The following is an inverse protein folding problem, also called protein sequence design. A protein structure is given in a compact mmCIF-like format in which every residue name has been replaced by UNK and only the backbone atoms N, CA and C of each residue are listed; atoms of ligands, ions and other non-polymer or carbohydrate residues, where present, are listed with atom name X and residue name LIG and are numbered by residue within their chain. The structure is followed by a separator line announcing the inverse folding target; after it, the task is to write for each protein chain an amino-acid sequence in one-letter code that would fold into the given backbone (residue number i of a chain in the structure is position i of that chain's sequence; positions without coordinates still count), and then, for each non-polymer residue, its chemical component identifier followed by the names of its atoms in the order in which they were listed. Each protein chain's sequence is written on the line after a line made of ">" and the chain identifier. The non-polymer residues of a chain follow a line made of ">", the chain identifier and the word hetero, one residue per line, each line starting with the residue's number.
data_IF_527200773634
#
_entry.id   IF_527200773634
#
_cell.length_a   1.000
_cell.length_b   1.000
_cell.length_c   1.000
_cell.angle_alpha   90.00
_cell.angle_beta   90.00
_cell.angle_gamma   90.00
#
_symmetry.space_group_name_H-M   'P 1'
#
loop_
_entity.id
_entity.type
_entity.pdbx_description
1 polymer ?
#
# COMPACT_ATOMS: atom_id res chain seq x y z
N UNK A 1 -36.25 -9.43 1.06
CA UNK A 1 -34.77 -9.16 0.43
C UNK A 1 -33.85 -8.58 0.91
N UNK A 2 -32.49 -9.30 1.70
CA UNK A 2 -31.85 -8.46 2.58
C UNK A 2 -30.94 -7.32 1.91
N UNK A 3 -30.54 -6.05 2.50
CA UNK A 3 -29.86 -5.25 1.66
C UNK A 3 -28.41 -4.72 2.55
N UNK A 4 -27.92 -4.94 1.63
CA UNK A 4 -26.47 -4.36 1.91
C UNK A 4 -25.84 -3.33 1.61
N UNK A 5 -25.39 -2.61 1.86
CA UNK A 5 -24.68 -1.18 1.61
C UNK A 5 -23.31 -0.75 2.08
N UNK A 6 -22.76 -1.12 1.30
CA UNK A 6 -20.94 -0.71 0.86
C UNK A 6 -20.44 0.58 0.81
N UNK A 7 -19.85 1.59 1.40
CA UNK A 7 -19.78 2.85 1.66
C UNK A 7 -18.39 2.88 1.43
N UNK A 8 -17.53 3.75 0.00
CA UNK A 8 -15.99 3.62 -0.76
C UNK A 8 -16.11 2.65 -1.44
N UNK A 9 -15.83 3.32 -2.85
CA UNK A 9 -15.34 2.71 -4.04
C UNK A 9 -14.16 2.87 -4.82
N UNK A 10 -12.88 2.63 -3.06
CA UNK A 10 -11.98 2.12 -3.35
C UNK A 10 -11.89 0.81 -3.75
N UNK A 11 -10.71 0.09 -3.52
CA UNK A 11 -9.97 -1.45 -4.42
C UNK A 11 -10.59 -2.26 -2.86
N UNK A 12 -10.90 -1.88 -1.80
CA UNK A 12 -11.33 -1.80 -0.39
C UNK A 12 -12.84 -2.43 -0.49
N UNK A 13 -13.84 -1.50 -0.98
CA UNK A 13 -15.12 -1.44 -1.10
C UNK A 13 -15.43 -2.45 -2.46
N UNK A 14 -14.75 -2.14 -3.52
CA UNK A 14 -14.73 -2.88 -5.12
C UNK A 14 -14.61 -4.57 -4.42
N UNK A 15 -13.90 -4.60 -3.91
CA UNK A 15 -13.33 -6.16 -3.34
C UNK A 15 -14.21 -7.24 -2.52
N UNK A 16 -14.86 -6.02 -1.57
CA UNK A 16 -16.16 -6.65 -0.61
C UNK A 16 -17.21 -6.77 -1.22
N UNK A 17 -17.84 -5.93 -2.13
CA UNK A 17 -18.73 -6.16 -3.06
C UNK A 17 -18.74 -7.33 -4.22
N UNK A 18 -17.99 -7.47 -4.81
CA UNK A 18 -17.39 -8.51 -5.41
C UNK A 18 -17.76 -9.75 -4.80
N UNK A 19 -16.99 -9.77 -3.96
CA UNK A 19 -16.83 -11.16 -2.42
C UNK A 19 -18.33 -11.26 -1.90
N UNK A 20 -18.88 -10.09 -1.78
CA UNK A 20 -20.39 -10.24 -1.10
C UNK A 20 -21.50 -10.80 -2.53
N UNK A 21 -21.31 -10.57 -3.59
CA UNK A 21 -22.22 -10.81 -4.49
C UNK A 21 -21.85 -12.43 -4.84
N UNK A 22 -20.31 -12.88 -5.19
CA UNK A 22 -20.10 -14.28 -5.31
C UNK A 22 -20.63 -14.89 -3.80
N UNK A 23 -20.16 -14.83 -2.78
CA UNK A 23 -20.53 -15.61 -1.80
C UNK A 23 -22.61 -15.60 -1.84
N UNK A 24 -23.25 -14.92 -1.84
CA UNK A 24 -24.94 -14.92 -2.02
C UNK A 24 -25.00 -15.96 -3.38
N UNK A 25 -24.45 -15.75 -4.32
CA UNK A 25 -24.23 -16.24 -5.59
C UNK A 25 -24.22 -18.18 -5.33
N UNK A 26 -23.16 -18.28 -4.68
CA UNK A 26 -22.56 -19.74 -3.77
C UNK A 26 -23.70 -20.18 -2.95
N UNK A 27 -24.01 -19.35 -2.23
CA UNK A 27 -25.65 -20.11 -1.43
C UNK A 27 -26.36 -20.26 -1.77
N UNK A 28 -26.38 -19.35 -3.02
CA UNK A 28 -28.22 -19.47 -3.51
C UNK A 28 -29.22 -18.65 -2.98
N UNK A 29 -28.52 -17.23 -2.21
CA UNK A 29 -29.02 -16.28 -1.41
C UNK A 29 -29.11 -15.14 -2.85
N UNK A 30 -30.53 -14.03 -2.55
CA UNK A 30 -30.50 -12.67 -3.16
C UNK A 30 -30.38 -11.64 -2.44
N UNK A 31 -29.01 -10.67 -2.53
CA UNK A 31 -28.94 -9.62 -1.77
C UNK A 31 -29.60 -8.71 -2.74
N UNK A 32 -29.51 -7.43 -1.98
CA UNK A 32 -29.62 -6.07 -2.59
C UNK A 32 -29.26 -5.47 -2.09
N UNK A 33 -27.57 -5.18 -3.24
CA UNK A 33 -26.66 -5.11 -2.69
C UNK A 33 -26.08 -3.40 -3.47
N UNK A 34 -25.86 -2.20 -2.85
CA UNK A 34 -25.51 -0.97 -2.95
C UNK A 34 -24.17 -0.63 -2.78
N UNK A 35 -23.35 -0.24 -3.71
CA UNK A 35 -21.81 0.33 -3.49
C UNK A 35 -21.78 1.65 -3.50
N UNK A 36 -21.73 2.74 -2.44
CA UNK A 36 -21.55 3.99 -3.16
C UNK A 36 -20.52 4.62 -2.62
N UNK A 37 -19.89 5.54 -3.20
CA UNK A 37 -18.99 6.48 -3.59
C UNK A 37 -18.81 8.15 -3.86
N UNK A 38 -18.70 8.90 -3.36
CA UNK A 38 -18.63 10.50 -3.06
C UNK A 38 -18.02 10.69 -4.27
N UNK A 39 -17.30 9.98 -5.23
CA UNK A 39 -16.48 10.65 -6.78
C UNK A 39 -17.41 10.01 -7.55
N UNK A 40 -16.96 10.60 -8.60
CA UNK A 40 -17.33 10.13 -10.08
C UNK A 40 -16.70 9.63 -10.89
N UNK A 41 -15.82 8.67 -9.83
CA UNK A 41 -15.10 7.50 -10.48
C UNK A 41 -14.82 6.38 -9.60
N UNK A 42 -14.60 5.42 -9.45
CA UNK A 42 -14.13 4.00 -9.04
C UNK A 42 -12.45 3.67 -8.56
N UNK A 43 -12.04 3.10 -7.74
CA UNK A 43 -10.90 2.65 -7.44
C UNK A 43 -10.18 3.09 -6.28
N UNK A 44 -10.64 4.71 -5.80
CA UNK A 44 -10.16 5.36 -4.70
C UNK A 44 -8.66 5.63 -5.14
N UNK A 45 -7.80 5.13 -4.88
CA UNK A 45 -6.22 5.86 -5.00
C UNK A 45 -5.62 5.19 -6.37
N UNK A 46 -6.08 3.67 -6.68
CA UNK A 46 -5.90 3.22 -8.15
C UNK A 46 -6.25 4.34 -9.27
N UNK A 47 -5.58 4.92 -9.69
CA UNK A 47 -5.48 5.63 -11.00
C UNK A 47 -4.96 5.55 -12.13
N UNK A 48 -5.19 4.61 -13.18
CA UNK A 48 -4.54 4.52 -14.38
C UNK A 48 -4.76 6.08 -15.57
N UNK A 49 -3.80 6.36 -16.40
CA UNK A 49 -3.99 7.26 -17.31
C UNK A 49 -3.37 6.97 -18.30
N UNK A 50 -3.88 6.68 -19.35
CA UNK A 50 -3.09 6.20 -20.53
C UNK A 50 -2.98 7.66 -21.28
N UNK A 51 -2.04 8.25 -22.01
CA UNK A 51 -1.87 9.23 -22.79
C UNK A 51 -0.78 9.08 -23.57
N UNK A 52 -0.42 9.67 -24.81
CA UNK A 52 0.51 9.88 -25.79
C UNK A 52 1.15 8.25 -26.00
N UNK A 53 0.67 7.52 -25.21
CA UNK A 53 1.63 6.14 -25.35
C UNK A 53 1.90 5.48 -24.04
N UNK A 54 1.96 6.54 -23.13
CA UNK A 54 2.46 6.14 -21.44
C UNK A 54 1.40 5.66 -21.30
N UNK A 55 1.54 4.88 -20.15
CA UNK A 55 1.00 4.28 -18.88
C UNK A 55 0.86 4.66 -17.71
N UNK A 56 0.57 5.83 -17.40
CA UNK A 56 0.96 6.68 -15.77
C UNK A 56 -0.09 5.92 -14.31
N UNK A 57 0.42 5.84 -13.67
CA UNK A 57 -0.13 5.17 -12.33
C UNK A 57 0.15 6.88 -11.54
N UNK A 58 -1.18 7.02 -11.06
CA UNK A 58 -1.79 8.35 -10.43
C UNK A 58 -1.09 7.69 -8.73
N UNK A 59 -1.51 6.46 -8.55
CA UNK A 59 -1.87 5.77 -6.79
C UNK A 59 -0.22 4.76 -6.66
N UNK A 60 -0.71 3.70 -6.65
CA UNK A 60 0.04 2.43 -6.54
C UNK A 60 0.01 1.91 -7.74
N UNK A 61 1.15 1.55 -8.32
CA UNK A 61 1.52 0.81 -9.61
C UNK A 61 2.12 -0.58 -9.81
N UNK A 62 1.76 -1.66 -8.58
CA UNK A 62 1.72 -2.61 -8.48
C UNK A 62 1.90 -3.41 -6.77
N UNK A 63 1.89 -4.86 -7.10
CA UNK A 63 1.20 -5.61 -5.53
C UNK A 63 2.00 -6.30 -5.61
N UNK A 64 2.14 -7.30 -4.23
CA UNK A 64 3.25 -8.02 -4.16
C UNK A 64 2.75 -9.13 -4.53
N UNK A 65 3.71 -9.97 -4.90
CA UNK A 65 3.21 -11.71 -4.97
C UNK A 65 3.43 -12.29 -3.69
N UNK A 66 4.40 -12.49 -2.78
CA UNK A 66 4.48 -12.26 -1.47
C UNK A 66 3.12 -12.97 -0.75
N UNK A 67 2.12 -11.89 -0.84
CA UNK A 67 0.59 -12.00 -0.75
C UNK A 67 -0.47 -12.11 -1.67
N UNK A 68 -0.33 -13.79 -2.00
CA UNK A 68 -1.65 -14.07 -2.65
C UNK A 68 -2.96 -13.44 -3.37
N UNK A 69 -3.36 -12.90 -2.44
CA UNK A 69 -4.61 -12.54 -2.59
C UNK A 69 -5.02 -11.58 -3.52
N UNK A 70 -4.22 -10.88 -3.87
CA UNK A 70 -4.55 -9.90 -5.26
C UNK A 70 -3.98 -10.63 -6.50
N UNK A 71 -3.13 -11.36 -6.30
CA UNK A 71 -3.16 -12.08 -7.66
C UNK A 71 -4.40 -13.51 -7.98
N UNK A 72 -4.75 -13.66 -6.75
CA UNK A 72 -5.91 -14.58 -6.82
C UNK A 72 -7.46 -13.71 -7.41
N UNK A 73 -7.65 -12.93 -6.68
CA UNK A 73 -8.30 -12.36 -7.16
C UNK A 73 -8.11 -11.91 -8.91
N UNK A 74 -7.30 -11.27 -9.29
CA UNK A 74 -6.63 -11.41 -11.04
C UNK A 74 -7.14 -12.31 -11.53
N UNK A 75 -6.93 -13.46 -11.10
CA UNK A 75 -7.25 -14.67 -11.64
C UNK A 75 -8.25 -15.62 -11.78
N UNK A 76 -9.06 -15.06 -10.55
CA UNK A 76 -10.69 -14.95 -10.67
C UNK A 76 -11.59 -13.92 -11.64
N UNK A 77 -10.75 -13.07 -11.69
CA UNK A 77 -11.49 -12.06 -13.01
C UNK A 77 -10.96 -12.49 -13.98
N UNK A 78 -10.30 -13.34 -14.45
CA UNK A 78 -9.79 -13.54 -15.79
C UNK A 78 -8.44 -12.70 -16.27
N UNK A 79 -8.25 -12.10 -15.35
CA UNK A 79 -6.84 -11.31 -15.85
C UNK A 79 -5.71 -11.54 -15.47
N UNK A 80 -5.64 -13.08 -15.58
CA UNK A 80 -4.39 -14.05 -15.86
C UNK A 80 -2.72 -13.73 -16.41
N UNK A 81 -3.65 -13.50 -17.74
CA UNK A 81 -2.93 -13.42 -19.03
C UNK A 81 -2.33 -12.08 -19.17
N UNK A 82 -2.93 -11.11 -18.15
CA UNK A 82 -2.85 -9.57 -18.26
C UNK A 82 -1.50 -8.85 -17.05
N UNK A 83 -1.33 -10.12 -16.39
CA UNK A 83 -0.46 -9.81 -14.84
C UNK A 83 1.09 -9.76 -15.95
N UNK A 84 1.62 -8.73 -15.66
CA UNK A 84 3.28 -8.61 -15.71
C UNK A 84 4.36 -8.63 -14.45
N UNK A 85 5.36 -9.20 -15.05
CA UNK A 85 6.42 -9.20 -14.20
C UNK A 85 7.10 -7.92 -14.47
N UNK A 86 8.10 -7.76 -12.93
CA UNK A 86 8.83 -6.49 -12.84
C UNK A 86 10.04 -7.24 -14.49
N UNK A 87 10.69 -6.09 -15.10
CA UNK A 87 11.80 -6.53 -15.92
C UNK A 87 13.40 -7.30 -14.77
N UNK A 88 14.07 -7.86 -15.67
CA UNK A 88 15.04 -8.44 -15.11
C UNK A 88 15.56 -7.76 -13.97
N UNK A 89 16.29 -6.24 -14.40
CA UNK A 89 17.04 -5.59 -13.61
C UNK A 89 16.36 -5.04 -12.53
N UNK A 90 16.87 -5.63 -11.42
CA UNK A 90 15.73 -5.70 -9.75
C UNK A 90 16.58 -4.90 -8.69
N UNK A 91 17.70 -4.33 -9.66
CA UNK A 91 18.78 -3.21 -8.83
C UNK A 91 17.66 -2.08 -7.95
N UNK A 92 17.98 -1.58 -6.73
CA UNK A 92 17.02 -0.34 -6.25
C UNK A 92 18.35 0.22 -5.97
N UNK A 93 18.70 2.08 -5.77
CA UNK A 93 19.47 2.61 -5.66
C UNK A 93 19.55 3.51 -4.69
N UNK A 94 20.05 3.83 -3.14
CA UNK A 94 20.21 4.28 -2.74
C UNK A 94 21.05 6.19 -2.56
N UNK A 95 20.57 6.49 -2.69
CA UNK A 95 21.32 8.00 -1.81
C UNK A 95 22.08 8.06 -0.97
N UNK A 96 23.26 8.48 -0.88
CA UNK A 96 24.06 8.38 -0.05
C UNK A 96 25.30 9.35 -0.03
N UNK A 97 25.75 10.61 0.54
CA UNK A 97 26.65 11.45 0.33
C UNK A 97 26.68 12.24 -0.93
N UNK A 98 25.45 12.17 -1.43
CA UNK A 98 25.46 12.65 -2.69
C UNK A 98 25.36 11.99 -3.81
N UNK A 99 25.82 10.42 -4.02
CA UNK A 99 25.91 9.24 -4.62
C UNK A 99 24.86 8.45 -4.43
N UNK A 100 24.35 7.70 -6.19
CA UNK A 100 23.27 6.77 -5.58
C UNK A 100 24.47 5.16 -5.86
N UNK A 101 24.07 4.79 -4.74
CA UNK A 101 24.92 3.28 -4.37
C UNK A 101 24.02 2.25 -4.63
N UNK A 102 23.90 1.33 -5.65
CA UNK A 102 23.39 -0.27 -5.15
C UNK A 102 23.04 -0.67 -3.71
N UNK A 103 22.00 -1.28 -3.40
CA UNK A 103 21.95 -1.96 -2.23
C UNK A 103 22.24 -3.40 -2.58
N UNK A 104 23.23 -3.91 -2.21
CA UNK A 104 23.88 -5.37 -2.11
C UNK A 104 22.55 -5.98 -2.74
N UNK A 105 23.53 -7.02 -3.79
CA UNK A 105 22.70 -8.21 -3.89
C UNK A 105 22.79 -8.99 -2.78
N UNK A 106 21.44 -9.47 -2.70
CA UNK A 106 21.10 -10.91 -1.95
C UNK A 106 20.47 -10.05 -0.67
N UNK A 107 19.82 -8.68 -0.67
CA UNK A 107 19.36 -7.81 0.40
C UNK A 107 18.25 -8.61 0.68
N UNK A 108 17.55 -9.30 1.36
CA UNK A 108 16.15 -9.65 1.56
C UNK A 108 15.62 -8.63 2.78
N UNK A 109 14.55 -7.69 1.81
CA UNK A 109 13.99 -6.38 3.13
C UNK A 109 15.24 -5.67 3.71
N UNK A 110 15.81 -5.69 5.28
CA UNK A 110 16.57 -5.11 5.53
C UNK A 110 18.15 -5.96 5.95
N UNK A 111 17.60 -7.29 5.79
CA UNK A 111 18.74 -7.71 5.73
C UNK A 111 20.26 -8.80 5.09
N UNK A 112 21.48 -8.99 5.21
CA UNK A 112 22.44 -9.20 4.28
C UNK A 112 21.84 -10.96 4.02
N UNK A 113 21.56 -11.31 2.78
CA UNK A 113 21.71 -12.70 2.62
C UNK A 113 23.06 -13.32 1.94
N UNK A 114 23.31 -12.67 1.18
CA UNK A 114 24.52 -12.74 0.79
C UNK A 114 26.12 -12.07 1.10
N UNK A 115 27.15 -12.78 1.35
CA UNK A 115 27.95 -11.73 2.72
C UNK A 115 29.03 -11.28 1.19
N UNK A 116 29.18 -11.97 0.76
CA UNK A 116 29.85 -11.08 -0.69
C UNK A 116 30.22 -9.94 -1.31
N UNK A 117 28.33 -9.44 -1.62
CA UNK A 117 28.25 -8.35 -2.38
C UNK A 117 27.94 -7.23 -1.02
N UNK A 118 27.57 -7.94 -0.20
CA UNK A 118 27.50 -6.86 1.39
C UNK A 118 28.89 -6.46 2.13
N UNK A 119 30.21 -6.98 1.97
CA UNK A 119 31.29 -7.01 2.31
C UNK A 119 31.80 -6.19 1.34
N UNK A 120 31.59 -6.13 -0.24
CA UNK A 120 32.01 -5.36 -1.49
C UNK A 120 31.74 -3.97 -1.73
N UNK A 121 29.75 -4.04 -0.82
CA UNK A 121 29.66 -2.69 -0.96
C UNK A 121 30.25 -1.20 -0.37
N UNK A 122 30.21 -0.33 -0.58
CA UNK A 122 30.23 1.29 0.12
C UNK A 122 29.24 1.87 0.46
N UNK A 123 27.52 1.04 0.87
CA UNK A 123 26.68 1.62 1.35
C UNK A 123 26.95 1.96 2.96
N UNK A 124 27.48 0.92 3.65
CA UNK A 124 27.35 0.34 4.88
C UNK A 124 29.35 0.81 5.35
N UNK A 125 28.97 1.50 6.30
CA UNK A 125 30.65 1.23 6.75
C UNK A 125 30.96 0.22 7.31
N UNK A 126 32.55 0.00 7.63
CA UNK A 126 33.14 -1.58 8.24
C UNK A 126 32.18 -1.67 9.65
N UNK A 127 32.36 -0.89 10.60
CA UNK A 127 32.00 -0.84 11.83
C UNK A 127 30.41 -1.11 11.74
N UNK A 128 29.67 -0.30 10.65
CA UNK A 128 28.10 -0.85 10.73
C UNK A 128 28.23 -2.56 10.23
N UNK A 129 28.68 -2.65 9.67
CA UNK A 129 29.11 -4.44 8.80
C UNK A 129 28.80 -5.32 9.96
N UNK A 130 30.24 -4.99 11.11
CA UNK A 130 29.89 -5.46 11.91
C UNK A 130 28.95 -5.26 12.76
N UNK A 131 28.77 -4.27 13.27
CA UNK A 131 27.45 -4.28 14.17
C UNK A 131 25.99 -4.77 13.64
N UNK A 132 26.44 -5.15 12.03
CA UNK A 132 25.02 -5.97 11.54
C UNK A 132 25.17 -7.55 12.02
N UNK A 133 26.55 -7.73 12.10
CA UNK A 133 26.57 -9.08 12.08
C UNK A 133 26.33 -9.18 13.36
N UNK A 134 26.64 -8.57 14.28
CA UNK A 134 26.28 -9.05 16.23
C UNK A 134 24.78 -10.12 16.12
N UNK A 135 23.89 -9.31 15.11
CA UNK A 135 22.66 -9.86 15.11
C UNK A 135 22.70 -11.16 15.05
N UNK A 136 23.62 -11.95 15.06
CA UNK A 136 23.70 -13.39 15.58
C UNK A 136 24.01 -13.76 16.98
N UNK A 137 24.34 -12.79 17.73
CA UNK A 137 24.80 -13.03 19.12
C UNK A 137 23.96 -12.38 20.39
N UNK A 138 23.19 -11.71 19.93
CA UNK A 138 22.13 -10.85 20.45
C UNK A 138 20.97 -11.28 20.36
N UNK A 139 20.73 -11.39 22.05
CA UNK A 139 19.72 -12.54 22.23
C UNK A 139 17.98 -12.13 21.83
N UNK A 140 16.90 -12.51 21.26
CA UNK A 140 15.48 -12.06 21.01
C UNK A 140 15.04 -11.40 22.79
N UNK A 141 14.22 -10.33 22.65
CA UNK A 141 13.49 -9.57 23.49
C UNK A 141 12.60 -10.33 23.96
N UNK A 142 12.57 -10.82 25.92
CA UNK A 142 11.36 -11.13 26.27
C UNK A 142 10.68 -10.44 27.13
N UNK A 143 10.46 -9.16 26.47
CA UNK A 143 9.40 -8.44 26.76
C UNK A 143 8.22 -8.33 25.90
N UNK A 144 6.76 -8.14 26.16
CA UNK A 144 5.65 -8.09 25.75
C UNK A 144 5.96 -6.75 24.90
N UNK A 145 6.25 -5.60 25.77
CA UNK A 145 6.05 -4.63 25.01
C UNK A 145 6.00 -4.57 23.47
N UNK A 146 5.47 -3.90 22.61
CA UNK A 146 5.75 -3.48 21.51
C UNK A 146 6.80 -2.27 21.11
N UNK A 147 7.74 -3.11 20.01
CA UNK A 147 8.65 -2.35 19.64
C UNK A 147 8.21 -1.42 18.42
N UNK A 148 8.72 -0.12 18.71
CA UNK A 148 8.86 0.67 16.96
C UNK A 148 10.06 -0.20 16.15
N UNK A 149 9.77 0.38 14.94
CA UNK A 149 10.84 -0.61 13.72
C UNK A 149 11.76 -0.06 13.64
N UNK A 150 11.98 1.27 14.19
CA UNK A 150 13.54 1.91 14.56
C UNK A 150 14.16 1.32 15.46
N UNK A 151 13.55 1.11 16.98
CA UNK A 151 14.03 0.25 18.20
C UNK A 151 14.93 -0.88 17.96
N UNK A 152 13.74 -1.57 17.05
CA UNK A 152 14.15 -3.36 16.78
C UNK A 152 15.14 -3.12 15.95
N UNK A 153 15.12 -2.46 14.80
CA UNK A 153 16.01 -2.54 13.69
C UNK A 153 17.97 -2.00 14.15
N UNK A 154 17.61 -0.87 15.38
CA UNK A 154 18.70 -0.59 16.17
C UNK A 154 19.59 -1.53 17.46
N UNK A 155 18.24 -2.21 17.40
CA UNK A 155 18.94 -3.38 18.36
C UNK A 155 19.58 -4.79 17.71
N UNK A 156 18.97 -5.06 16.49
CA UNK A 156 19.13 -6.05 15.91
C UNK A 156 20.09 -5.42 15.08
N UNK A 157 20.30 -4.67 14.18
CA UNK A 157 21.35 -4.33 12.86
C UNK A 157 22.04 -2.97 13.23
N UNK A 158 21.61 -2.37 14.43
CA UNK A 158 22.33 -1.40 14.86
C UNK A 158 21.56 0.04 13.65
N UNK A 159 22.29 1.20 14.40
CA UNK A 159 21.97 2.38 14.08
C UNK A 159 22.07 3.02 12.25
N UNK A 160 23.36 2.41 11.73
CA UNK A 160 23.55 2.90 10.33
C UNK A 160 22.77 2.09 9.45
N UNK A 161 22.30 0.51 10.25
CA UNK A 161 21.63 -0.13 9.09
C UNK A 161 20.00 0.79 9.51
N UNK A 162 19.46 1.09 10.25
CA UNK A 162 18.33 2.11 10.29
C UNK A 162 18.36 3.33 9.61
N UNK A 163 19.45 3.58 9.48
CA UNK A 163 19.37 5.39 8.70
C UNK A 163 19.85 5.07 7.01
N UNK A 164 20.40 4.31 6.79
CA UNK A 164 20.74 4.12 5.57
C UNK A 164 19.89 2.93 4.67
N UNK A 165 19.20 1.89 5.13
CA UNK A 165 18.33 1.08 4.76
C UNK A 165 17.18 1.19 5.46
N UNK A 166 16.50 0.96 6.38
CA UNK A 166 15.39 0.70 6.84
C UNK A 166 14.43 2.10 6.82
N UNK A 167 15.34 3.19 7.13
CA UNK A 167 14.11 4.28 7.02
C UNK A 167 13.88 4.71 5.37
N UNK A 168 14.88 4.74 4.96
CA UNK A 168 14.54 4.60 3.06
C UNK A 168 13.54 3.92 2.59
N UNK A 169 13.78 2.63 2.77
CA UNK A 169 12.61 1.72 2.23
C UNK A 169 11.20 1.84 2.92
N UNK A 170 10.87 2.04 4.41
CA UNK A 170 9.88 2.32 4.95
C UNK A 170 8.71 3.81 4.34
N UNK A 171 9.82 4.78 4.58
CA UNK A 171 9.39 5.98 3.42
C UNK A 171 8.32 5.73 2.41
N UNK A 172 9.83 4.52 1.61
CA UNK A 172 9.00 4.50 0.15
C UNK A 172 8.32 3.45 0.37
N UNK A 173 7.73 3.36 1.11
CA UNK A 173 6.31 2.17 1.68
C UNK A 173 5.19 2.54 1.61
N UNK A 174 5.74 3.54 2.92
CA UNK A 174 4.22 3.29 3.72
C UNK A 174 4.77 5.44 4.30
N UNK A 175 5.00 6.13 3.58
CA UNK A 175 5.39 7.29 3.81
C UNK A 175 5.70 8.02 5.12
N UNK A 176 5.98 6.92 6.11
CA UNK A 176 6.07 6.91 7.75
C UNK A 176 7.80 7.11 8.19
N UNK A 177 7.86 7.57 9.28
CA UNK A 177 8.69 7.16 9.87
C UNK A 177 9.03 6.14 10.92
N UNK A 178 10.25 5.32 10.73
CA UNK A 178 10.08 4.06 11.74
C UNK A 178 10.16 4.22 13.10
N UNK A 179 10.56 5.30 13.76
CA UNK A 179 10.70 5.86 15.15
C UNK A 179 9.49 5.63 15.75
N UNK A 180 8.05 6.00 14.70
CA UNK A 180 6.90 6.01 15.60
C UNK A 180 5.75 4.62 15.07
N UNK A 181 6.40 3.56 13.66
CA UNK A 181 5.96 2.68 13.42
C UNK A 181 5.98 1.42 14.22
N UNK A 182 4.61 0.86 14.41
CA UNK A 182 4.46 -0.47 14.97
C UNK A 182 5.27 -1.66 14.19
N UNK A 183 5.96 -2.39 15.07
CA UNK A 183 6.65 -3.42 14.46
C UNK A 183 5.53 -4.65 14.15
N UNK A 184 5.19 -4.40 15.26
CA UNK A 184 3.85 -5.62 14.71
C UNK A 184 2.71 -5.89 14.19
N UNK A 185 2.59 -4.15 13.83
CA UNK A 185 1.15 -4.25 12.78
C UNK A 185 1.85 -3.84 10.91
N UNK A 186 3.37 -3.78 11.00
CA UNK A 186 4.17 -3.17 9.95
C UNK A 186 4.70 -4.63 9.49
N UNK A 187 5.64 -5.05 9.44
CA UNK A 187 6.48 -6.33 9.95
C UNK A 187 6.69 -7.07 10.97
N UNK A 188 5.23 -7.90 10.62
CA UNK A 188 5.04 -8.90 11.95
C UNK A 188 6.58 -10.04 11.78
N UNK A 189 6.55 -10.20 10.12
CA UNK A 189 7.47 -11.36 9.60
C UNK A 189 8.59 -11.20 10.36
N UNK A 190 9.17 -9.75 11.13
CA UNK A 190 10.15 -9.77 11.70
C UNK A 190 10.46 -10.34 13.34
N UNK A 191 9.27 -10.10 13.29
CA UNK A 191 9.12 -10.71 15.09
C UNK A 191 9.24 -11.95 14.75
N UNK A 192 8.66 -12.76 14.58
CA UNK A 192 8.25 -14.46 13.80
C UNK A 192 9.80 -14.93 13.65
N UNK A 193 10.67 -14.16 12.96
CA UNK A 193 12.07 -14.72 12.52
C UNK A 193 12.89 -14.59 13.68
N UNK A 194 12.65 -13.40 14.78
CA UNK A 194 13.32 -13.65 16.04
C UNK A 194 13.03 -14.76 16.47
N UNK A 195 11.59 -15.31 17.32
CA UNK A 195 11.50 -15.50 17.92
C UNK A 195 11.34 -17.18 17.37
N UNK A 196 11.59 -17.61 16.16
CA UNK A 196 11.65 -19.06 15.24
C UNK A 196 13.41 -19.28 15.34
N UNK A 197 14.28 -18.24 15.20
CA UNK A 197 15.24 -18.25 14.84
C UNK A 197 16.69 -17.43 15.80
N UNK A 198 16.27 -16.44 16.72
CA UNK A 198 17.42 -16.11 17.52
C UNK A 198 17.63 -14.56 16.46
N UNK A 199 17.59 -15.01 15.56
CA UNK A 199 18.46 -13.98 14.95
C UNK A 199 17.64 -13.51 13.32
N UNK A 200 17.45 -12.27 12.87
CA UNK A 200 17.08 -12.03 11.72
C UNK A 200 18.20 -12.78 10.58
N UNK A 201 19.71 -12.38 10.49
CA UNK A 201 20.09 -12.87 9.55
C UNK A 201 20.56 -14.63 9.71
N UNK A 202 20.29 -15.39 10.95
CA UNK A 202 20.01 -17.34 10.53
C UNK A 202 18.79 -17.34 9.88
N UNK A 203 17.57 -16.49 10.32
CA UNK A 203 16.06 -16.84 10.07
C UNK A 203 16.29 -16.89 7.98
N UNK A 204 16.72 -15.21 7.63
CA UNK A 204 16.38 -14.89 6.42
C UNK A 204 17.21 -16.21 5.43
N UNK A 205 18.76 -16.16 6.02
CA UNK A 205 19.18 -17.27 5.41
C UNK A 205 18.39 -18.50 5.41
N UNK A 206 17.95 -19.32 6.08
CA UNK A 206 17.07 -20.45 6.36
C UNK A 206 15.88 -20.27 5.25
N UNK A 207 15.08 -19.19 5.00
CA UNK A 207 14.12 -18.90 4.25
C UNK A 207 14.80 -18.91 2.92
N UNK A 208 15.93 -18.02 2.51
CA UNK A 208 16.55 -17.68 1.26
C UNK A 208 16.80 -19.21 0.59
N UNK A 209 17.09 -20.32 1.31
CA UNK A 209 17.30 -21.51 1.25
C UNK A 209 15.50 -22.58 0.40
N UNK A 210 15.17 -22.40 1.63
CA UNK A 210 13.87 -22.48 1.13
C UNK A 210 12.99 -21.74 -0.36
N UNK A 211 13.36 -20.73 -0.24
CA UNK A 211 13.08 -20.26 -1.05
C UNK A 211 13.51 -20.63 -2.65
N UNK A 212 14.50 -20.82 -2.71
CA UNK A 212 15.65 -21.53 -3.88
C UNK A 212 15.43 -22.97 -4.47
N UNK A 213 14.66 -23.46 -2.96
CA UNK A 213 14.39 -25.14 -3.58
C UNK A 213 12.85 -24.39 -3.61
N UNK A 214 12.12 -23.95 -3.69
CA UNK A 214 10.74 -23.90 -4.36
C UNK A 214 11.00 -23.44 -5.34
N UNK A 215 11.55 -22.50 -5.89
CA UNK A 215 11.84 -21.92 -7.24
C UNK A 215 12.21 -22.85 -8.48
N UNK A 216 12.25 -24.21 -7.95
CA UNK A 216 12.99 -25.75 -8.83
C UNK A 216 11.53 -26.51 -9.34
N UNK A 217 10.25 -25.95 -8.28
CA UNK A 217 9.04 -26.45 -9.34
C UNK A 217 8.09 -25.81 -10.30
N UNK A 218 7.75 -26.80 -11.11
CA UNK A 218 6.88 -26.28 -12.31
C UNK A 218 5.51 -25.17 -11.82
N UNK A 219 6.16 -24.17 -12.54
CA UNK A 219 4.98 -22.60 -12.75
C UNK A 219 5.47 -21.97 -12.99
N UNK A 220 4.79 -20.88 -13.31
CA UNK A 220 5.08 -19.54 -14.19
C UNK A 220 5.92 -18.36 -13.33
N UNK A 221 7.03 -18.52 -13.12
CA UNK A 221 7.86 -17.58 -12.79
C UNK A 221 7.48 -15.69 -12.51
N UNK A 222 7.23 -15.84 -11.18
CA UNK A 222 6.53 -14.61 -10.83
C UNK A 222 7.98 -13.61 -10.00
N UNK A 223 7.98 -12.09 -10.29
CA UNK A 223 8.87 -11.21 -9.64
C UNK A 223 7.83 -10.86 -8.24
N UNK A 224 8.76 -10.31 -7.85
CA UNK A 224 8.31 -9.57 -6.09
C UNK A 224 7.05 -8.81 -6.26
N UNK A 225 7.09 -8.02 -7.68
CA UNK A 225 6.22 -6.79 -7.66
C UNK A 225 5.60 -7.37 -9.14
N UNK A 226 4.24 -7.51 -9.08
CA UNK A 226 3.06 -8.02 -10.00
C UNK A 226 2.59 -6.42 -10.19
N UNK A 227 2.01 -5.98 -11.83
CA UNK A 227 1.18 -5.34 -12.33
C UNK A 227 0.26 -5.68 -13.51
N UNK A 228 -0.28 -5.24 -13.81
CA UNK A 228 -1.41 -5.26 -15.19
C UNK A 228 -0.96 -4.26 -15.98
N UNK A 229 -1.03 -5.56 -17.20
CA UNK A 229 -0.51 -4.81 -18.56
C UNK A 229 -1.20 -3.57 -18.90
N UNK A 230 -2.24 -3.06 -18.97
CA UNK A 230 -2.52 -1.97 -18.98
C UNK A 230 -2.94 -0.86 -17.98
N UNK A 231 -2.13 -1.05 -17.00
CA UNK A 231 -1.98 -0.71 -15.56
C UNK A 231 -3.19 -1.14 -14.35
N UNK A 232 -3.07 -0.69 -13.25
CA UNK A 232 -4.02 -1.02 -12.14
C UNK A 232 -5.36 -0.36 -12.08
N UNK A 233 -5.44 0.25 -13.38
CA UNK A 233 -6.94 0.70 -13.90
C UNK A 233 -7.80 -0.72 -14.19
N UNK A 234 -7.45 -1.39 -15.28
CA UNK A 234 -7.64 -2.66 -15.41
C UNK A 234 -8.48 -3.26 -14.60
N UNK A 235 -8.07 -3.33 -13.55
CA UNK A 235 -8.45 -4.08 -12.72
C UNK A 235 -9.43 -4.14 -11.91
N UNK A 236 -9.60 -2.21 -11.90
CA UNK A 236 -11.08 -1.62 -11.31
C UNK A 236 -12.43 -1.68 -12.35
N UNK A 237 -11.45 -1.44 -13.90
CA UNK A 237 -12.79 -1.58 -14.56
C UNK A 237 -12.96 -3.04 -14.81
N UNK A 238 -12.21 -3.71 -14.74
CA UNK A 238 -12.65 -5.27 -15.05
C UNK A 238 -13.74 -6.00 -13.58
N UNK A 239 -13.44 -5.39 -12.47
CA UNK A 239 -14.56 -4.90 -11.06
C UNK A 239 -15.47 -4.67 -11.15
N UNK A 240 -15.70 -3.62 -11.97
CA UNK A 240 -16.52 -2.51 -12.28
C UNK A 240 -17.91 -3.19 -13.45
N UNK A 241 -17.19 -4.07 -14.39
CA UNK A 241 -17.98 -4.96 -15.03
C UNK A 241 -18.55 -5.99 -14.26
N UNK A 242 -17.89 -6.72 -13.73
CA UNK A 242 -18.32 -7.92 -12.87
C UNK A 242 -19.59 -8.14 -11.24
N UNK A 243 -19.22 -6.95 -10.96
CA UNK A 243 -20.30 -5.66 -10.03
C UNK A 243 -21.30 -5.68 -10.82
N UNK A 244 -21.52 -4.95 -12.12
CA UNK A 244 -22.73 -3.93 -12.70
C UNK A 244 -22.93 -3.17 -12.39
N UNK A 245 -23.21 -1.95 -13.18
CA UNK A 245 -23.88 -0.69 -13.00
C UNK A 245 -24.89 -0.54 -12.14
N UNK A 246 -25.78 -1.35 -12.09
CA UNK A 246 -27.49 -1.35 -10.90
C UNK A 246 -26.65 -1.76 -9.81
N UNK A 247 -25.44 -2.28 -9.47
CA UNK A 247 -25.00 -2.07 -7.98
C UNK A 247 -24.46 -0.65 -7.62
N UNK A 248 -23.68 0.28 -8.10
CA UNK A 248 -22.93 1.39 -8.09
C UNK A 248 -23.87 2.97 -8.39
N UNK A 249 -23.44 3.36 -7.19
CA UNK A 249 -23.95 4.64 -7.06
C UNK A 249 -22.51 5.73 -6.77
N UNK A 250 -22.22 5.77 -7.96
CA UNK A 250 -21.50 7.15 -8.19
C UNK A 250 -21.98 8.70 -7.89
N UNK A 251 -20.92 9.82 -7.60
CA UNK A 251 -21.81 11.18 -6.63
C UNK A 251 -22.53 10.67 -5.32
N UNK A 252 -22.72 9.80 -4.66
CA UNK A 252 -23.18 9.53 -3.76
C UNK A 252 -22.45 9.79 -2.27
N UNK A 253 -22.32 10.81 -1.89
CA UNK A 253 -21.73 11.03 -0.36
C UNK A 253 -22.77 10.38 0.79
N UNK A 254 -21.85 9.66 1.47
CA UNK A 254 -22.65 9.15 2.49
C UNK A 254 -22.33 9.90 3.78
N UNK A 255 -23.07 10.59 4.40
CA UNK A 255 -23.42 11.66 5.61
C UNK A 255 -23.00 10.82 6.96
N UNK A 256 -24.27 10.41 7.16
CA UNK A 256 -24.39 10.01 8.24
C UNK A 256 -25.04 7.98 7.90
N UNK A 257 -24.78 7.35 9.01
CA UNK A 257 -25.27 6.39 9.18
C UNK A 257 -26.16 6.35 10.84
N UNK A 258 -27.45 6.06 10.84
CA UNK A 258 -28.58 5.75 11.92
C UNK A 258 -28.98 3.91 12.30
N UNK A 259 -28.67 3.53 13.12
CA UNK A 259 -29.88 2.61 13.50
C UNK A 259 -31.32 3.34 14.17
N UNK A 260 -32.14 2.30 12.97
CA UNK A 260 -33.84 2.44 13.26
C UNK A 260 -34.04 1.89 14.70
N UNK A 261 -35.09 1.35 15.25
CA UNK A 261 -36.23 1.36 16.27
C UNK A 261 -36.20 -0.53 15.85
N UNK A 262 -36.16 -0.46 14.47
CA UNK A 262 -36.19 -1.89 13.91
C UNK A 262 -35.01 -2.88 13.73
N UNK A 263 -33.98 -2.12 14.08
CA UNK A 263 -32.20 -2.52 14.43
C UNK A 263 -32.12 -2.30 13.07
N UNK A 264 -32.61 -2.45 11.94
CA UNK A 264 -32.16 -2.16 10.47
C UNK A 264 -31.25 -0.60 10.79
N UNK A 265 -30.55 -0.47 9.55
CA UNK A 265 -29.29 0.96 9.59
C UNK A 265 -30.39 2.29 8.13
N UNK A 266 -30.34 2.89 8.21
CA UNK A 266 -30.53 4.24 7.54
C UNK A 266 -29.62 5.00 7.53
N UNK A 267 -29.30 4.97 5.41
CA UNK A 267 -27.74 5.48 5.51
C UNK A 267 -28.00 6.88 4.46
N UNK A 268 -27.73 7.88 5.03
CA UNK A 268 -28.45 9.38 4.69
C UNK A 268 -27.28 9.76 4.06
N UNK A 269 -27.80 10.26 2.39
CA UNK A 269 -26.94 10.84 1.62
C UNK A 269 -26.90 12.39 2.08
N UNK A 270 -25.59 12.88 1.04
CA UNK A 270 -25.72 14.69 1.22
C UNK A 270 -26.79 15.50 0.51
N UNK A 271 -27.27 14.62 -0.44
CA UNK A 271 -28.61 15.42 -1.25
C UNK A 271 -30.34 15.01 -0.11
N UNK A 272 -29.72 14.56 1.00
CA UNK A 272 -30.89 14.91 1.42
C UNK A 272 -31.32 13.53 1.25
N UNK A 273 -31.65 12.62 0.16
CA UNK A 273 -32.06 10.83 0.53
C UNK A 273 -31.32 10.13 1.22
N UNK A 274 -31.97 8.75 1.33
CA UNK A 274 -32.03 7.70 2.50
C UNK A 274 -31.87 6.47 1.53
N UNK A 275 -30.81 5.58 1.78
CA UNK A 275 -31.14 3.79 2.07
C UNK A 275 -31.64 3.01 3.40
N UNK A 276 -32.23 2.60 3.03
CA UNK A 276 -32.34 1.44 4.56
C UNK A 276 -30.92 0.19 3.91
N UNK A 277 -30.60 -0.13 5.15
CA UNK A 277 -30.04 -1.58 4.88
C UNK A 277 -29.55 -2.25 6.20
N UNK A 278 -30.10 -3.68 5.54
CA UNK A 278 -29.99 -4.61 7.15
C UNK A 278 -28.45 -4.90 7.64
N UNK A 279 -27.23 -4.67 6.30
CA UNK A 279 -26.05 -4.53 7.33
C UNK A 279 -25.08 -3.09 6.73
N UNK A 280 -24.17 -2.72 6.99
CA UNK A 280 -23.32 -1.96 6.45
C UNK A 280 -21.93 -2.82 6.21
N UNK A 281 -21.24 -2.12 5.09
CA UNK A 281 -19.80 -2.23 5.02
C UNK A 281 -19.25 -1.09 4.75
N UNK A 282 -18.30 -0.07 6.26
CA UNK A 282 -17.78 0.99 5.62
C UNK A 282 -15.90 1.09 5.35
N UNK A 283 -15.78 0.92 4.15
CA UNK A 283 -14.44 1.14 3.17
C UNK A 283 -13.88 1.94 2.68
N UNK A 284 -14.06 3.29 3.88
CA UNK A 284 -14.10 4.57 3.56
C UNK A 284 -12.64 5.02 4.31
N UNK A 285 -11.79 5.71 4.74
CA UNK A 285 -10.47 6.59 5.51
C UNK A 285 -11.32 6.65 6.88
N UNK A 286 -10.46 5.92 7.78
CA UNK A 286 -11.36 6.14 9.13
C UNK A 286 -11.82 6.90 9.62
N UNK A 287 -10.94 8.48 9.21
CA UNK A 287 -11.90 10.07 9.82
C UNK A 287 -13.03 9.88 8.84
N UNK A 288 -13.21 9.37 7.68
CA UNK A 288 -14.48 9.63 7.24
C UNK A 288 -15.23 8.78 7.67
N UNK A 289 -15.22 7.57 8.31
CA UNK A 289 -15.82 6.47 9.01
C UNK A 289 -16.44 6.93 9.84
N UNK A 290 -15.49 7.67 10.79
CA UNK A 290 -15.49 8.36 12.23
C UNK A 290 -16.94 9.52 11.83
N UNK A 291 -17.17 10.38 10.92
CA UNK A 291 -18.11 11.20 10.52
C UNK A 291 -19.01 10.77 10.87
N UNK A 292 -19.29 9.57 9.96
CA UNK A 292 -20.64 8.93 9.22
C UNK A 292 -20.99 8.14 10.32
N UNK A 293 -20.32 7.83 11.38
CA UNK A 293 -20.87 6.88 12.22
C UNK A 293 -21.18 7.64 14.18
N UNK A 294 -20.61 8.94 13.84
CA UNK A 294 -20.65 9.97 14.98
C UNK A 294 -21.86 10.09 15.95
N UNK A 295 -22.77 10.41 15.19
CA UNK A 295 -23.89 10.51 15.72
C UNK A 295 -24.65 8.87 16.60
N UNK A 296 -24.38 7.91 15.93
CA UNK A 296 -24.35 6.58 16.30
C UNK A 296 -23.57 6.08 17.24
N UNK A 297 -22.63 5.98 17.36
CA UNK A 297 -21.33 5.75 18.19
C UNK A 297 -20.16 6.48 18.17
N UNK A 298 -20.99 7.47 19.21
CA UNK A 298 -19.65 8.80 19.23
C UNK A 298 -18.50 8.53 19.50
N UNK A 299 -18.19 6.87 20.84
CA UNK A 299 -17.24 6.35 21.12
C UNK A 299 -16.00 5.61 20.02
N UNK A 300 -16.67 5.07 19.25
CA UNK A 300 -16.19 4.38 17.72
C UNK A 300 -15.34 5.54 16.85
N UNK A 301 -16.55 6.58 16.94
CA UNK A 301 -15.93 7.86 16.30
C UNK A 301 -14.48 8.40 16.55
N UNK A 302 -14.39 8.90 17.95
CA UNK A 302 -13.47 9.00 19.45
C UNK A 302 -12.25 8.10 17.99
N UNK A 303 -12.60 6.82 18.92
CA UNK A 303 -11.36 5.78 18.20
C UNK A 303 -10.94 5.40 17.15
N UNK A 304 -11.31 6.07 15.76
CA UNK A 304 -11.62 6.26 14.52
C UNK A 304 -10.75 7.16 14.02
N UNK A 305 -10.93 8.65 14.58
CA UNK A 305 -9.93 9.69 14.59
C UNK A 305 -8.79 9.63 14.84
N UNK A 306 -8.29 8.20 16.11
CA UNK A 306 -6.84 8.01 16.50
C UNK A 306 -5.95 7.66 15.64
N UNK A 307 -6.31 6.91 14.43
CA UNK A 307 -5.80 6.57 13.11
C UNK A 307 -5.36 7.85 12.67
N UNK A 308 -3.70 8.18 12.75
CA UNK A 308 -3.11 9.62 11.67
C UNK A 308 -2.93 8.68 10.65
N UNK A 309 -2.89 10.01 9.73
CA UNK A 309 -2.97 9.78 8.28
C UNK A 309 -1.73 10.98 7.74
N UNK A 310 -1.03 10.45 6.44
CA UNK A 310 -0.08 11.56 5.81
C UNK A 310 -0.64 11.83 4.54
N UNK A 311 0.05 13.26 3.98
CA UNK A 311 -0.21 13.33 2.77
C UNK A 311 0.87 13.23 1.95
N UNK A 312 0.96 12.54 0.43
CA UNK A 312 2.04 12.59 -0.21
C UNK A 312 1.42 13.10 -1.96
N UNK A 313 2.31 13.66 -2.74
CA UNK A 313 2.05 13.31 -4.31
C UNK A 313 2.83 12.65 -4.94
N UNK A 314 2.61 11.55 -5.82
CA UNK A 314 3.21 11.65 -7.06
C UNK A 314 3.36 12.39 -8.19
N UNK A 315 4.34 12.39 -9.09
CA UNK A 315 4.52 13.37 -10.06
C UNK A 315 5.47 12.19 -10.99
N UNK A 316 4.79 12.46 -12.08
CA UNK A 316 4.88 11.26 -13.08
C UNK A 316 5.33 12.52 -14.33
N UNK A 317 7.06 11.80 -15.02
CA UNK A 317 7.53 12.80 -15.45
C UNK A 317 7.64 12.20 -16.91
N UNK A 318 7.68 12.07 -18.05
CA UNK A 318 8.27 11.73 -19.50
C UNK A 318 9.32 12.18 -19.52
N UNK A 319 10.34 12.32 -19.92
CA UNK A 319 11.63 12.80 -20.56
C UNK A 319 11.91 11.57 -22.06
N UNK A 320 12.64 12.49 -23.38
CA UNK A 320 13.55 11.69 -23.87
C UNK A 320 14.64 10.80 -23.14
N UNK A 321 14.75 9.91 -23.87
CA UNK A 321 15.83 9.18 -22.85
C UNK A 321 17.76 10.13 -23.22
N UNK A 322 17.79 10.76 -24.38
CA UNK A 322 18.90 11.35 -24.86
C UNK A 322 19.11 12.69 -24.01
N UNK A 323 17.48 12.97 -22.99
CA UNK A 323 18.15 14.29 -22.14
C UNK A 323 18.17 13.71 -20.10
N UNK A 324 18.62 12.21 -20.02
CA UNK A 324 18.99 11.85 -19.10
C UNK A 324 20.18 10.94 -18.83
N UNK A 325 21.23 11.19 -18.64
CA UNK A 325 22.48 10.49 -18.71
C UNK A 325 22.77 9.82 -17.64
N UNK A 326 22.65 9.61 -16.77
CA UNK A 326 22.46 8.06 -15.82
C UNK A 326 21.92 7.01 -17.04
N UNK A 327 22.70 6.44 -16.43
CA UNK A 327 22.30 4.69 -17.20
C UNK A 327 20.78 4.04 -17.72
N UNK A 328 20.08 4.49 -15.69
CA UNK A 328 18.88 3.92 -16.06
C UNK A 328 18.80 1.96 -15.35
N UNK A 329 20.15 1.61 -15.12
CA UNK A 329 20.33 0.21 -15.18
C UNK A 329 19.55 -0.85 -13.80
N UNK A 330 18.55 0.60 -12.86
CA UNK A 330 17.51 0.00 -11.95
C UNK A 330 16.31 -0.44 -11.71
N UNK A 331 15.70 0.02 -10.97
CA UNK A 331 14.60 0.32 -11.30
C UNK A 331 13.92 1.55 -10.62
N UNK A 332 14.91 2.55 -10.12
CA UNK A 332 14.79 3.81 -9.04
C UNK A 332 15.90 4.28 -8.24
N UNK A 333 15.66 5.05 -7.01
CA UNK A 333 16.24 4.99 -6.45
C UNK A 333 15.08 5.90 -5.07
N UNK A 334 15.87 5.56 -3.65
CA UNK A 334 15.15 5.77 -2.31
C UNK A 334 15.97 6.66 -1.78
N UNK A 335 15.96 7.71 -0.90
CA UNK A 335 16.44 8.96 -0.39
C UNK A 335 16.05 8.92 0.57
N UNK A 336 17.36 8.05 2.06
CA UNK A 336 17.24 8.43 3.07
C UNK A 336 17.42 9.99 3.79
N UNK A 337 16.57 10.23 4.91
CA UNK A 337 16.42 11.66 5.38
C UNK A 337 17.57 12.64 5.96
N UNK A 338 18.73 11.09 5.99
CA UNK A 338 20.31 12.64 6.20
C UNK A 338 20.54 13.03 5.09
N UNK A 339 20.08 13.09 3.76
CA UNK A 339 20.71 13.63 2.60
C UNK A 339 19.89 14.79 2.56
N UNK A 340 18.66 15.25 3.52
CA UNK A 340 18.02 16.33 3.07
C UNK A 340 17.09 16.98 1.88
N UNK A 341 16.73 15.84 1.43
CA UNK A 341 16.19 16.46 0.00
C UNK A 341 14.84 16.32 -0.23
N UNK A 342 14.39 16.96 -1.13
CA UNK A 342 13.13 17.37 -1.32
C UNK A 342 12.16 16.10 -1.37
N UNK A 343 12.61 15.40 -2.04
CA UNK A 343 11.81 14.69 -2.65
C UNK A 343 12.04 12.61 -1.92
N UNK A 344 11.35 12.08 -1.83
CA UNK A 344 11.80 10.68 -1.04
C UNK A 344 12.23 9.95 -2.23
N UNK A 345 11.85 9.90 -2.93
CA UNK A 345 11.77 8.63 -3.69
C UNK A 345 11.97 8.69 -5.17
N UNK A 346 12.53 7.99 -6.41
CA UNK A 346 11.91 8.10 -7.59
C UNK A 346 11.94 6.61 -8.46
N UNK A 347 11.08 6.30 -9.10
CA UNK A 347 10.78 4.53 -9.88
C UNK A 347 10.55 5.27 -11.27
N UNK A 348 11.53 4.83 -11.99
CA UNK A 348 11.92 4.78 -13.26
C UNK A 348 11.08 3.55 -13.55
N UNK A 349 9.29 4.11 -14.09
CA UNK A 349 8.50 3.15 -14.76
C UNK A 349 8.73 2.37 -15.45
N UNK A 350 9.02 3.26 -16.57
CA UNK A 350 9.21 2.45 -17.90
C UNK A 350 10.58 1.31 -18.15
N UNK A 351 11.70 1.71 -16.87
CA UNK A 351 12.65 0.56 -16.63
C UNK A 351 12.17 -0.50 -15.57
N UNK A 352 11.55 -0.24 -14.94
CA UNK A 352 10.96 -1.21 -13.80
C UNK A 352 9.37 -2.31 -14.45
N UNK A 353 8.95 -1.84 -15.46
CA UNK A 353 7.83 -2.55 -16.10
C UNK A 353 7.77 -2.16 -17.71
N UNK A 354 7.55 -3.17 -18.69
CA UNK A 354 7.37 -2.94 -19.99
C UNK A 354 5.89 -2.35 -20.53
N UNK A 355 6.26 -1.73 -21.51
CA UNK A 355 4.79 -1.43 -22.06
C UNK A 355 4.28 0.27 -21.48
N UNK A 356 5.27 0.64 -21.01
CA UNK A 356 5.40 1.86 -19.89
C UNK A 356 5.51 3.53 -20.10
N UNK A 357 6.26 3.06 -21.60
CA UNK A 357 6.60 4.38 -22.54
C UNK A 357 6.96 4.28 -23.73
N UNK A 358 6.67 4.66 -24.49
CA UNK A 358 7.10 4.47 -26.12
C UNK A 358 8.37 4.72 -26.78
N UNK A 359 8.88 4.38 -27.41
CA UNK A 359 10.35 4.06 -27.76
C UNK A 359 11.18 5.27 -27.75
N UNK A 360 12.39 5.03 -27.18
CA UNK A 360 13.16 6.54 -27.15
C UNK A 360 12.81 7.26 -25.71
N UNK A 361 11.88 6.94 -25.14
CA UNK A 361 11.31 7.30 -24.20
C UNK A 361 11.21 7.18 -22.83
N UNK A 362 11.51 7.97 -21.73
CA UNK A 362 11.22 7.07 -20.37
C UNK A 362 10.73 7.88 -19.44
N UNK A 363 9.59 7.25 -18.47
CA UNK A 363 8.75 7.90 -17.64
C UNK A 363 9.52 7.31 -16.57
N UNK A 364 9.54 8.41 -15.72
CA UNK A 364 9.80 9.03 -14.14
C UNK A 364 8.79 8.83 -13.02
N UNK A 365 8.68 8.97 -11.94
CA UNK A 365 7.80 8.85 -10.97
C UNK A 365 8.32 8.77 -9.55
N UNK A 366 8.01 10.44 -9.11
CA UNK A 366 8.60 10.76 -7.94
C UNK A 366 7.60 10.71 -6.97
N UNK A 367 8.49 10.70 -5.70
CA UNK A 367 7.42 10.79 -4.36
C UNK A 367 7.90 11.69 -3.48
N UNK A 368 7.09 12.64 -3.46
CA UNK A 368 6.99 13.79 -2.78
C UNK A 368 6.08 14.14 -1.28
N UNK A 369 6.48 14.64 -0.14
CA UNK A 369 5.66 14.62 1.16
C UNK A 369 6.28 13.12 2.16
N UNK A 370 4.95 12.95 2.56
CA UNK A 370 4.87 11.70 3.63
C UNK A 370 5.49 12.63 4.95
N UNK A 371 5.27 11.66 5.71
CA UNK A 371 5.80 12.12 7.50
C UNK A 371 6.66 13.44 7.32
N UNK A 372 7.80 13.38 7.01
CA UNK A 372 8.76 14.21 6.92
C UNK A 372 8.70 15.59 6.20
N UNK A 373 7.98 15.70 5.38
CA UNK A 373 8.01 16.59 4.07
C UNK A 373 6.68 16.82 3.81
N UNK A 374 5.40 16.81 4.36
CA UNK A 374 4.12 16.77 3.96
C UNK A 374 3.58 18.26 3.70
N UNK A 375 3.87 19.12 4.08
CA UNK A 375 4.15 20.30 3.68
C UNK A 375 4.23 20.95 2.45
N UNK A 376 5.34 19.77 1.18
CA UNK A 376 5.65 19.82 0.06
C UNK A 376 4.44 19.76 -0.64
N UNK A 377 3.30 19.03 -0.10
CA UNK A 377 2.51 18.41 -0.74
C UNK A 377 1.22 19.55 -1.63
N UNK A 378 1.74 21.27 -0.48
CA UNK A 378 0.98 22.03 -0.97
C UNK A 378 1.31 23.30 -1.76
N UNK A 379 2.57 22.58 -2.44
CA UNK A 379 3.03 23.33 -3.47
C UNK A 379 2.38 23.22 -4.76
N UNK A 380 2.50 25.03 -5.10
CA UNK A 380 1.84 24.90 -6.34
C UNK A 380 2.27 23.76 -7.60
N UNK A 381 2.01 23.19 -8.64
CA UNK A 381 2.11 22.94 -10.21
C UNK A 381 3.42 23.15 -10.45
N UNK A 382 3.37 24.61 -10.15
CA UNK A 382 5.10 25.11 -11.32
C UNK A 382 6.43 24.99 -9.80
N UNK A 383 6.02 25.18 -8.50
CA UNK A 383 6.97 25.26 -7.53
C UNK A 383 7.22 23.51 -7.18
N UNK A 384 6.36 22.79 -7.49
CA UNK A 384 6.83 21.58 -6.84
C UNK A 384 7.45 20.50 -8.17
N UNK A 385 6.88 21.06 -9.60
CA UNK A 385 7.69 20.42 -11.09
C UNK A 385 9.04 21.19 -11.01
N UNK A 386 9.92 22.78 -10.47
CA UNK A 386 11.00 22.86 -10.33
C UNK A 386 11.82 22.57 -9.47
N UNK A 387 11.29 21.92 -8.31
CA UNK A 387 11.71 21.54 -7.30
C UNK A 387 11.99 20.21 -7.60
N UNK A 388 11.42 19.51 -7.97
CA UNK A 388 11.18 17.94 -8.65
C UNK A 388 13.21 17.87 -9.90
N UNK A 389 12.39 19.27 -10.71
CA UNK A 389 13.56 18.86 -11.95
C UNK A 389 15.01 19.57 -11.20
N UNK A 390 15.62 20.27 -10.33
CA UNK A 390 16.79 20.71 -9.58
C UNK A 390 17.00 19.09 -8.96
N UNK A 391 15.72 18.13 -8.30
CA UNK A 391 16.74 17.31 -7.49
C UNK A 391 17.17 16.21 -8.39
N UNK A 392 15.94 15.79 -9.58
CA UNK A 392 16.46 15.28 -10.31
C UNK A 392 17.89 15.71 -11.32
N UNK A 393 18.31 16.97 -11.52
CA UNK A 393 19.19 17.18 -12.41
C UNK A 393 20.61 17.31 -11.54
N UNK A 394 20.43 17.01 -9.74
CA UNK A 394 21.26 17.11 -9.26
C UNK A 394 21.80 15.75 -8.44
N UNK A 395 20.91 14.74 -9.09
CA UNK A 395 21.08 13.20 -8.63
C UNK A 395 21.48 12.69 -9.89
N UNK A 396 20.91 12.69 -10.90
CA UNK A 396 21.26 11.98 -12.11
C UNK A 396 21.24 12.39 -13.50
N UNK A 397 21.41 13.86 -13.24
CA UNK A 397 21.93 14.41 -14.41
C UNK A 397 20.99 14.50 -15.85
N UNK A 398 19.76 14.71 -15.40
CA UNK A 398 18.36 15.24 -15.96
C UNK A 398 18.38 16.67 -17.03
N UNK A 399 18.26 16.51 -18.35
CA UNK A 399 18.64 18.11 -18.97
C UNK A 399 17.05 18.59 -19.23
N UNK A 400 16.89 19.65 -19.17
CA UNK A 400 15.72 20.33 -20.08
C UNK A 400 14.37 19.60 -19.31
N UNK A 401 13.51 20.39 -20.02
CA UNK A 401 12.06 20.27 -19.49
C UNK A 401 11.33 18.58 -20.03
N UNK A 402 10.44 18.20 -18.82
CA UNK A 402 9.76 17.02 -18.95
C UNK A 402 8.62 17.40 -20.46
N UNK A 403 8.59 16.21 -21.06
CA UNK A 403 7.59 16.36 -22.43
C UNK A 403 6.45 16.05 -21.83
N UNK A 404 6.09 15.63 -20.73
CA UNK A 404 4.76 15.10 -20.16
C UNK A 404 5.05 15.42 -18.89
N UNK A 405 3.96 15.75 -17.97
CA UNK A 405 4.29 15.94 -16.48
C UNK A 405 2.59 15.60 -16.00
N UNK A 406 2.45 14.85 -15.05
CA UNK A 406 1.44 14.55 -13.98
C UNK A 406 1.78 14.23 -12.91
N UNK A 407 0.53 15.29 -11.92
CA UNK A 407 0.74 15.48 -10.44
C UNK A 407 -0.60 14.83 -9.74
N UNK A 408 -0.19 13.90 -9.14
CA UNK A 408 -1.10 13.46 -8.58
C UNK A 408 -1.24 13.61 -6.60
N UNK A 409 -1.91 14.97 -5.96
CA UNK A 409 -1.94 15.10 -4.86
C UNK A 409 -2.98 14.34 -3.89
N UNK A 410 -2.47 13.20 -3.02
CA UNK A 410 -3.26 12.52 -1.88
C UNK A 410 -3.07 12.73 -0.88
N UNK A 411 -4.31 13.84 -0.45
CA UNK A 411 -4.06 14.59 1.00
C UNK A 411 -4.58 13.42 1.86
N UNK A 412 -4.08 12.99 2.60
CA UNK A 412 -4.23 12.15 4.32
C UNK A 412 -4.87 11.13 3.60
N UNK A 413 -4.19 10.36 2.56
CA UNK A 413 -4.14 9.22 1.87
C UNK A 413 -3.52 7.70 2.51
N UNK A 414 -2.61 8.15 3.27
CA UNK A 414 -1.79 7.10 3.50
C UNK A 414 -1.92 6.96 5.71
N UNK A 415 -2.19 5.63 5.51
CA UNK A 415 -2.80 5.82 7.05
C UNK A 415 -1.23 5.61 7.74
N UNK A 416 -1.01 5.53 9.32
CA UNK A 416 -0.05 5.46 9.80
C UNK A 416 -0.13 4.42 11.17
N UNK A 417 0.51 3.51 11.11
CA UNK A 417 0.39 1.95 11.93
C UNK A 417 1.14 2.14 12.98
N UNK A 418 1.00 3.46 13.52
CA UNK A 418 1.66 3.28 15.31
C UNK A 418 2.18 2.31 16.29
N UNK A 419 2.96 1.76 17.42
CA UNK A 419 3.01 1.29 18.06
C UNK A 419 1.60 0.97 18.59
N UNK A 420 1.03 0.13 19.11
CA UNK A 420 -0.10 -0.21 19.84
C UNK A 420 -1.31 -0.08 18.55
N UNK A 421 -1.00 -0.18 17.44
CA UNK A 421 -2.01 0.03 16.03
C UNK A 421 -3.07 -1.36 16.38
N UNK A 422 -2.71 -2.92 16.41
CA UNK A 422 -3.37 -3.47 16.43
C UNK A 422 -4.46 -3.53 17.71
N UNK A 423 -4.23 -3.22 18.33
CA UNK A 423 -4.72 -2.99 19.91
C UNK A 423 -5.83 -2.54 19.44
N UNK A 424 -5.39 -1.15 19.27
CA UNK A 424 -6.63 0.28 18.55
C UNK A 424 -7.66 -0.61 17.47
N UNK A 425 -7.10 -1.70 17.13
CA UNK A 425 -7.88 -2.15 15.71
C UNK A 425 -9.32 -2.83 16.44
N UNK A 426 -8.34 -4.06 17.60
CA UNK A 426 -9.26 -4.47 18.13
C UNK A 426 -10.41 -4.67 18.86
N UNK A 427 -10.04 -2.75 19.25
CA UNK A 427 -10.47 -2.11 20.69
C UNK A 427 -11.81 -1.54 19.58
N UNK A 428 -11.87 -0.82 18.37
CA UNK A 428 -12.35 -0.42 17.18
C UNK A 428 -13.44 -2.06 16.70
N UNK A 429 -12.90 -3.04 16.45
CA UNK A 429 -13.74 -4.13 16.05
C UNK A 429 -14.57 -4.74 17.37
N UNK A 430 -13.94 -4.61 18.82
CA UNK A 430 -14.74 -4.97 19.66
C UNK A 430 -16.69 -4.03 20.28
N UNK A 431 -15.83 -2.76 19.42
CA UNK A 431 -16.94 -1.74 20.02
C UNK A 431 -17.77 -1.73 18.69
N UNK A 432 -17.29 -2.35 17.46
CA UNK A 432 -18.67 -2.21 16.10
C UNK A 432 -19.29 -3.69 16.17
N UNK A 433 -18.82 -4.82 16.79
CA UNK A 433 -19.54 -5.98 17.72
C UNK A 433 -20.83 -5.33 18.41
N UNK A 434 -21.30 -4.45 18.76
CA UNK A 434 -22.13 -4.10 19.89
C UNK A 434 -23.00 -3.39 18.96
N UNK A 435 -22.78 -3.28 17.44
CA UNK A 435 -23.64 -2.42 16.57
C UNK A 435 -23.87 -3.67 15.20
N UNK A 436 -24.84 -4.78 15.63
CA UNK A 436 -24.63 -6.06 14.98
C UNK A 436 -24.94 -5.32 13.34
N UNK A 437 -24.41 -6.00 12.30
CA UNK A 437 -24.58 -5.64 10.49
C UNK A 437 -23.45 -4.41 10.52
N UNK A 438 -22.64 -3.56 11.47
CA UNK A 438 -21.77 -2.86 10.84
C UNK A 438 -20.25 -3.61 10.56
N UNK A 439 -19.82 -3.11 9.65
CA UNK A 439 -18.59 -3.86 9.32
C UNK A 439 -17.47 -3.04 8.60
N UNK A 440 -16.49 -2.84 9.00
CA UNK A 440 -15.12 -2.42 8.88
C UNK A 440 -14.18 -3.11 7.62
N UNK A 441 -13.91 -1.99 6.88
CA UNK A 441 -12.50 -2.84 5.78
C UNK A 441 -11.95 -1.65 5.41
N UNK A 442 -10.57 -2.01 4.98
CA UNK A 442 -9.63 -0.84 4.26
C UNK A 442 -8.43 -0.89 4.96
N UNK A 443 -7.43 -0.17 4.01
CA UNK A 443 -6.26 0.39 4.42
C UNK A 443 -5.77 0.74 5.70
N UNK A 444 -6.84 1.70 6.52
CA UNK A 444 -6.27 2.12 8.09
C UNK A 444 -6.76 0.82 8.72
N UNK A 445 -6.97 -0.42 8.92
CA UNK A 445 -7.19 -1.45 10.15
C UNK A 445 -5.84 -2.40 10.00
N UNK A 446 -5.83 -3.30 8.87
CA UNK A 446 -5.44 -4.80 9.16
C UNK A 446 -4.28 -4.98 7.70
N UNK A 447 -4.17 -4.22 6.91
CA UNK A 447 -2.65 -3.98 5.81
C UNK A 447 -3.02 -2.91 5.08
N UNK A 448 -1.99 -1.59 4.54
CA UNK A 448 -2.06 -0.47 4.22
C UNK A 448 -1.72 -1.49 2.48
N UNK A 449 -1.40 -2.46 2.06
CA UNK A 449 -1.14 -3.22 0.45
C UNK A 449 -2.09 -3.48 0.17
N UNK A 450 -1.97 -3.21 -1.27
CA UNK A 450 -3.31 -3.78 -2.23
C UNK A 450 -4.11 -4.85 -1.59
N UNK A 451 -3.35 -6.22 -1.41
CA UNK A 451 -3.38 -7.50 -1.23
C UNK A 451 -4.00 -7.73 0.15
N UNK A 452 -3.27 -7.03 0.94
CA UNK A 452 -3.95 -6.99 2.66
C UNK A 452 -5.40 -6.76 2.49
N UNK A 453 -5.76 -5.20 1.57
CA UNK A 453 -6.89 -4.84 1.10
C UNK A 453 -7.83 -5.40 0.77
N UNK A 454 -7.36 -6.39 -0.65
CA UNK A 454 -8.48 -7.33 -0.47
C UNK A 454 -9.17 -8.60 0.32
N UNK A 455 -7.95 -9.28 0.77
CA UNK A 455 -7.82 -10.11 1.99
C UNK A 455 -9.21 -9.49 2.66
N UNK A 456 -8.33 -8.68 3.75
CA UNK A 456 -9.46 -7.78 4.89
C UNK A 456 -10.75 -8.12 4.21
N UNK A 457 -10.94 -7.20 3.16
CA UNK A 457 -12.40 -6.73 2.46
C UNK A 457 -13.25 -8.28 2.30
N UNK A 458 -12.75 -9.70 1.49
CA UNK A 458 -13.20 -10.98 1.70
C UNK A 458 -13.67 -11.15 3.02
N UNK A 459 -12.66 -11.60 3.83
CA UNK A 459 -13.21 -11.82 5.17
C UNK A 459 -14.87 -10.45 5.48
N UNK A 460 -14.51 -9.47 5.43
CA UNK A 460 -15.59 -8.72 6.23
C UNK A 460 -17.03 -8.81 5.18
N UNK A 461 -16.64 -9.12 3.70
CA UNK A 461 -17.93 -9.54 3.06
C UNK A 461 -18.38 -10.91 3.31
N UNK A 462 -17.65 -11.87 3.65
CA UNK A 462 -18.27 -13.21 4.04
C UNK A 462 -18.78 -12.98 5.29
N UNK A 463 -18.44 -12.42 6.24
CA UNK A 463 -18.72 -12.33 7.81
C UNK A 463 -20.43 -11.03 7.16
N UNK A 464 -21.30 -10.03 6.62
CA UNK A 464 -21.65 -9.90 6.19
C UNK A 464 -22.96 -10.64 5.51
N UNK A 465 -22.63 -11.21 4.72
CA UNK A 465 -23.15 -12.14 4.20
C UNK A 465 -23.81 -12.79 5.06
N UNK A 466 -23.11 -13.40 5.86
CA UNK A 466 -23.45 -14.51 6.89
C UNK A 466 -24.69 -14.23 7.80
N UNK A 467 -23.87 -12.42 8.35
CA UNK A 467 -25.06 -11.92 9.46
C UNK A 467 -26.49 -11.78 8.48
N UNK A 468 -26.20 -11.38 7.51
CA UNK A 468 -27.57 -11.26 6.93
C UNK A 468 -28.63 -12.37 6.68
N UNK A 469 -28.01 -13.81 6.47
CA UNK A 469 -28.36 -15.06 6.26
C UNK A 469 -29.01 -15.38 7.93
N UNK A 470 -28.30 -15.38 9.21
CA UNK A 470 -28.81 -15.52 10.69
C UNK A 470 -29.55 -15.28 10.90
N UNK A 471 -29.54 -13.53 10.83
CA UNK A 471 -30.79 -13.08 11.34
C UNK A 471 -32.71 -13.17 10.61
N UNK A 472 -32.46 -14.03 10.14
CA UNK A 472 -33.77 -15.08 9.54
C UNK A 472 -34.03 -16.19 10.49
N UNK A 473 -33.17 -17.00 11.31
CA UNK A 473 -33.45 -18.01 12.34
C UNK A 473 -33.48 -17.14 13.44
#
# INVERSE_FOLDING_TARGET
>A
MKRLVIVGGGIAGLAATYFALEKAKKIGESIHLKLLDEKDRLGGCILTEKVNGFVIEGGPDCFLYEKPWALALCERLGLGDRILNTNENRRVLILSNGKLHELPEGFMLMVPTSFTPFIKSSLISWPGKIRMAMDLFIPEKKSDEEESLADFVRRRLGREALEKIAEPLVAGIHAGTPETMGLKSTFPRFLQIEEEYGSLIRGMLARRKMALQWQKREGPKRTMFLTLKDGLGEWVDCLRENIGEAVIGLKKRVMKVRRTEKGDYQVQLSEGTFFEADAIILATPSFMTARIVEEMDPKLSEMLLTIPYVSSATVSLAYRRSQIHHSLDAFGFIIPRSEKRKIMASTWTSVKFNDRAPEGHVLLRVFVGGANNEELVNLSDEEMLRMIQEELKDIMDVEGDPILTRIYRWERSMPQYLVGHLEKVARMEGRTNLQPGLFLTGCAYKGIGISDSVHDSEIVAEKAVEYLIKAEG
#
